data_IF_283259729020
#
_entry.id   IF_283259729020
#
_cell.length_a   1.000
_cell.length_b   1.000
_cell.length_c   1.000
_cell.angle_alpha   90.00
_cell.angle_beta   90.00
_cell.angle_gamma   90.00
#
_symmetry.space_group_name_H-M   'P 1'
#
loop_
_entity.id
_entity.type
_entity.pdbx_description
1 polymer ?
#
# COMPACT_ATOMS: atom_id res chain seq x y z
N UNK A 1 6.44 -16.47 -8.34
CA UNK A 1 6.13 -17.27 -7.52
C UNK A 1 6.02 -18.80 -7.64
N UNK A 2 6.75 -19.64 -6.85
CA UNK A 2 6.44 -21.27 -7.17
C UNK A 2 5.19 -21.32 -6.93
N UNK A 3 4.34 -22.47 -7.92
CA UNK A 3 2.99 -22.46 -8.18
C UNK A 3 2.44 -23.99 -8.07
N UNK A 4 3.82 -24.81 -7.73
CA UNK A 4 3.93 -25.98 -7.69
C UNK A 4 2.73 -26.79 -7.03
N UNK A 5 2.32 -26.46 -5.44
CA UNK A 5 1.87 -26.92 -4.76
C UNK A 5 -0.02 -26.23 -4.97
N UNK A 6 -0.02 -26.00 -6.19
CA UNK A 6 -1.35 -25.00 -5.99
C UNK A 6 -2.96 -25.89 -6.23
N UNK A 7 -2.44 -27.02 -7.12
CA UNK A 7 -3.25 -28.05 -6.85
C UNK A 7 -3.67 -28.64 -5.95
N UNK A 8 -2.92 -29.06 -5.16
CA UNK A 8 -2.94 -29.55 -4.06
C UNK A 8 -3.69 -28.70 -2.52
N UNK A 9 -2.94 -27.56 -2.55
CA UNK A 9 -3.70 -26.61 -1.77
C UNK A 9 -5.57 -26.24 -2.07
N UNK A 10 -5.43 -26.45 -3.81
CA UNK A 10 -7.02 -25.88 -4.12
C UNK A 10 -7.87 -27.02 -3.56
N UNK A 11 -7.74 -28.59 -3.72
CA UNK A 11 -8.19 -29.23 -3.52
C UNK A 11 -8.57 -29.56 -2.15
N UNK A 12 -7.38 -29.04 -0.98
CA UNK A 12 -8.05 -28.91 0.03
C UNK A 12 -9.04 -27.74 0.78
N UNK A 13 -8.97 -26.79 0.07
CA UNK A 13 -9.65 -26.05 -0.24
C UNK A 13 -11.44 -26.51 -0.59
N UNK A 14 -11.22 -27.50 -1.34
CA UNK A 14 -12.76 -27.99 -2.40
C UNK A 14 -12.94 -28.74 -1.87
N UNK A 15 -11.90 -29.85 -0.92
CA UNK A 15 -12.53 -30.81 0.03
C UNK A 15 -13.38 -30.39 1.54
N UNK A 16 -13.09 -28.86 1.63
CA UNK A 16 -13.91 -28.27 2.88
C UNK A 16 -15.64 -28.98 2.69
N UNK A 17 -16.61 -29.01 3.73
CA UNK A 17 -18.06 -29.12 4.05
C UNK A 17 -18.48 -28.03 3.25
N UNK A 18 -18.58 -27.74 1.95
CA UNK A 18 -19.20 -26.57 1.19
C UNK A 18 -19.29 -26.62 -0.10
N UNK A 19 -19.88 -25.88 -0.65
CA UNK A 19 -20.12 -26.59 -2.19
C UNK A 19 -18.58 -25.74 -2.85
N UNK A 20 -17.87 -26.23 -3.83
CA UNK A 20 -16.59 -25.31 -4.44
C UNK A 20 -16.98 -24.27 -4.62
N UNK A 21 -16.28 -23.34 -4.87
CA UNK A 21 -16.48 -22.19 -4.73
C UNK A 21 -17.44 -20.87 -3.89
N UNK A 22 -18.36 -21.57 -2.95
CA UNK A 22 -19.13 -21.14 -2.26
C UNK A 22 -18.80 -19.89 -1.55
N UNK A 23 -17.36 -19.90 -0.69
CA UNK A 23 -16.52 -19.00 -0.08
C UNK A 23 -16.16 -17.74 -1.02
N UNK A 24 -16.38 -17.62 -2.46
CA UNK A 24 -15.95 -16.71 -3.57
C UNK A 24 -14.47 -16.60 -3.00
N UNK A 25 -13.84 -14.93 -3.04
CA UNK A 25 -12.98 -14.84 -2.89
C UNK A 25 -11.73 -14.54 -1.63
N UNK A 26 -12.46 -15.20 -0.65
CA UNK A 26 -11.82 -15.60 0.53
C UNK A 26 -11.41 -16.87 0.42
N UNK A 27 -11.33 -18.24 -0.68
CA UNK A 27 -10.96 -19.37 -0.96
C UNK A 27 -9.40 -18.84 -1.82
N UNK A 28 -9.50 -18.12 -3.08
CA UNK A 28 -8.64 -16.97 -3.52
C UNK A 28 -7.35 -16.52 -2.39
N UNK A 29 -7.80 -16.12 -1.52
CA UNK A 29 -6.76 -15.39 -0.47
C UNK A 29 -6.32 -16.63 0.26
N UNK A 30 -7.12 -17.61 0.74
CA UNK A 30 -6.62 -18.82 1.45
C UNK A 30 -5.61 -19.54 0.40
N UNK A 31 -5.74 -19.55 -0.92
CA UNK A 31 -4.76 -20.37 -1.88
C UNK A 31 -3.62 -19.41 -1.80
N UNK A 32 -3.56 -18.12 -2.09
CA UNK A 32 -2.83 -17.41 -2.08
C UNK A 32 -1.48 -17.78 -0.81
N UNK A 33 -2.19 -16.89 0.12
CA UNK A 33 -1.53 -17.08 1.31
C UNK A 33 -1.05 -18.47 1.81
N UNK A 34 -1.34 -19.72 1.46
CA UNK A 34 -1.33 -21.25 1.46
C UNK A 34 -0.18 -21.13 0.87
N UNK A 35 -0.08 -20.46 -0.47
CA UNK A 35 1.09 -20.99 -1.53
C UNK A 35 2.65 -20.14 -1.11
N UNK A 36 1.99 -18.81 -1.04
CA UNK A 36 3.42 -17.64 -0.34
C UNK A 36 4.01 -18.58 1.05
N UNK A 37 3.31 -19.21 1.92
CA UNK A 37 3.88 -19.97 3.20
C UNK A 37 4.27 -21.09 2.67
N UNK A 38 3.86 -21.65 1.87
CA UNK A 38 4.65 -22.79 1.46
C UNK A 38 5.60 -22.69 0.45
N UNK A 39 6.37 -21.27 0.26
CA UNK A 39 7.67 -21.63 -0.58
C UNK A 39 9.13 -21.78 0.41
N UNK A 40 9.70 -22.45 -0.55
CA UNK A 40 10.89 -23.47 0.44
C UNK A 40 10.64 -24.43 0.92
N UNK A 41 9.42 -24.51 1.46
CA UNK A 41 9.26 -26.03 2.03
C UNK A 41 8.79 -27.49 0.54
N UNK A 42 9.49 -28.59 1.57
CA UNK A 42 9.20 -29.56 0.95
C UNK A 42 7.64 -30.53 1.14
N UNK A 43 6.44 -29.40 1.62
CA UNK A 43 5.37 -29.48 1.08
C UNK A 43 4.21 -28.78 1.31
N UNK A 44 3.00 -28.56 0.92
CA UNK A 44 2.48 -27.92 1.20
C UNK A 44 2.50 -27.08 3.12
N UNK A 45 1.79 -25.58 3.72
CA UNK A 45 1.35 -25.86 4.67
C UNK A 45 -0.04 -26.39 5.01
N UNK A 46 0.13 -27.02 6.10
CA UNK A 46 -1.27 -27.57 6.75
C UNK A 46 -1.81 -26.71 7.21
N UNK A 47 -1.29 -25.22 7.50
CA UNK A 47 -1.96 -24.25 8.42
C UNK A 47 -1.57 -22.94 8.02
N UNK A 48 -2.25 -22.14 7.60
CA UNK A 48 -2.01 -20.46 7.55
C UNK A 48 -1.58 -20.13 8.78
N UNK A 49 -0.96 -19.43 9.22
CA UNK A 49 -0.35 -18.05 10.04
C UNK A 49 -0.81 -16.96 9.99
N UNK A 50 -0.99 -16.01 10.55
CA UNK A 50 -0.73 -14.64 10.32
C UNK A 50 -0.88 -14.33 11.94
N UNK A 51 0.55 -13.60 11.96
CA UNK A 51 1.43 -13.45 12.95
C UNK A 51 2.17 -12.25 13.09
N UNK A 52 1.92 -11.13 13.89
CA UNK A 52 2.31 -9.90 14.06
C UNK A 52 2.09 -8.82 13.04
N UNK A 53 0.95 -9.15 12.28
CA UNK A 53 0.68 -8.06 11.39
C UNK A 53 1.27 -6.78 10.98
N UNK A 54 1.34 -5.96 10.75
CA UNK A 54 2.38 -4.87 10.93
C UNK A 54 1.43 -4.10 9.59
N UNK A 55 1.18 -2.55 10.31
CA UNK A 55 1.22 -1.39 9.24
C UNK A 55 2.35 -0.27 9.50
N UNK A 56 2.89 -0.09 8.47
CA UNK A 56 3.94 0.94 7.88
C UNK A 56 2.83 2.19 7.38
N UNK A 57 2.78 3.35 7.81
CA UNK A 57 2.37 4.53 7.43
C UNK A 57 3.77 5.32 7.15
N UNK A 58 3.85 5.84 6.09
CA UNK A 58 4.79 6.46 5.15
C UNK A 58 4.31 7.71 4.99
N UNK A 59 5.32 9.22 5.61
CA UNK A 59 4.43 10.34 5.68
C UNK A 59 5.76 11.17 4.96
N UNK A 60 5.44 11.73 3.84
CA UNK A 60 6.17 12.91 2.99
C UNK A 60 4.75 13.94 2.54
N UNK A 61 5.62 15.37 2.92
CA UNK A 61 5.08 16.27 1.70
C UNK A 61 5.71 16.82 0.29
N UNK A 62 4.94 17.21 -0.39
CA UNK A 62 4.91 17.47 -1.77
C UNK A 62 4.68 18.36 -2.03
N UNK A 63 5.93 19.40 -2.82
CA UNK A 63 5.92 20.80 -3.31
C UNK A 63 4.88 21.09 -4.05
N UNK A 64 3.78 20.62 -4.20
CA UNK A 64 3.17 21.22 -5.18
C UNK A 64 1.66 21.01 -4.64
N UNK A 65 1.80 21.00 -3.24
CA UNK A 65 0.75 21.58 -2.24
C UNK A 65 0.60 23.31 -2.53
N UNK A 66 1.80 23.43 -2.38
CA UNK A 66 1.95 24.96 -2.42
C UNK A 66 0.90 26.02 -3.54
N UNK A 67 0.71 24.88 -4.95
CA UNK A 67 -0.28 25.26 -5.70
C UNK A 67 -1.82 25.41 -5.41
N UNK A 68 -2.22 25.17 -4.39
CA UNK A 68 -3.17 24.45 -3.99
C UNK A 68 -4.14 23.32 -4.47
N UNK A 69 -3.76 22.23 -4.79
CA UNK A 69 -4.36 21.22 -5.23
C UNK A 69 -4.85 20.20 -3.97
N UNK A 70 -5.02 20.98 -2.53
CA UNK A 70 -5.58 20.14 -1.59
C UNK A 70 -6.15 21.68 -0.67
N UNK A 71 -7.32 21.27 -0.17
CA UNK A 71 -8.06 22.22 0.63
C UNK A 71 -6.97 22.33 2.13
N UNK A 72 -6.19 21.50 2.84
CA UNK A 72 -5.08 21.48 4.04
C UNK A 72 -3.75 21.74 3.01
N UNK A 73 -3.65 22.80 4.51
CA UNK A 73 -2.13 23.07 4.03
C UNK A 73 -1.20 22.36 4.40
N UNK A 74 0.24 21.70 3.76
CA UNK A 74 1.20 21.04 4.22
C UNK A 74 1.80 20.71 5.86
N UNK A 75 1.57 21.87 6.69
CA UNK A 75 1.44 21.82 7.96
C UNK A 75 0.49 20.17 8.83
N UNK A 76 -0.14 20.36 8.11
CA UNK A 76 -1.40 18.71 8.44
C UNK A 76 -0.56 17.62 8.44
N UNK A 77 0.56 17.74 7.19
CA UNK A 77 1.14 16.23 7.31
C UNK A 77 1.87 15.62 8.52
N UNK A 78 2.74 17.23 9.02
CA UNK A 78 3.24 17.19 10.59
C UNK A 78 1.88 16.76 11.64
N UNK A 79 0.95 17.24 11.47
CA UNK A 79 0.26 17.54 12.61
C UNK A 79 -0.79 16.53 13.12
N UNK A 80 -0.60 15.43 11.27
CA UNK A 80 -1.38 14.25 11.27
C UNK A 80 -0.24 12.62 11.89
N UNK A 81 0.81 13.08 11.31
CA UNK A 81 1.93 12.43 12.23
C UNK A 81 2.06 12.54 13.61
N UNK A 82 1.78 13.78 14.37
CA UNK A 82 1.58 13.44 15.77
C UNK A 82 0.38 13.15 16.17
N UNK A 83 -0.56 13.54 15.36
CA UNK A 83 -1.97 12.25 15.86
C UNK A 83 -1.56 10.69 15.82
N UNK A 84 -0.91 10.10 15.05
CA UNK A 84 -0.87 8.80 14.83
C UNK A 84 -0.01 8.28 16.20
N UNK A 85 1.10 9.33 15.81
CA UNK A 85 2.12 8.80 17.49
C UNK A 85 1.41 8.65 19.07
N UNK A 86 0.60 9.84 18.96
CA UNK A 86 -0.81 10.29 20.30
C UNK A 86 -1.40 9.23 20.52
N UNK A 87 -1.48 8.15 19.01
CA UNK A 87 -2.57 7.12 19.11
C UNK A 87 -3.77 7.42 18.85
N UNK A 88 -4.29 9.21 18.03
CA UNK A 88 -5.62 9.51 18.15
C UNK A 88 -6.48 9.33 16.54
N UNK A 89 -5.78 9.08 15.30
CA UNK A 89 -6.24 8.72 14.11
C UNK A 89 -7.07 8.11 14.31
N UNK A 90 -7.77 7.04 12.73
CA UNK A 90 -8.42 6.55 12.06
C UNK A 90 -7.73 5.06 12.36
N UNK A 91 -6.87 4.66 11.93
CA UNK A 91 -5.65 3.83 12.01
C UNK A 91 -5.62 3.46 13.24
N UNK A 92 -4.97 4.08 14.14
CA UNK A 92 -4.97 4.00 15.66
C UNK A 92 -6.16 2.70 15.88
N UNK A 93 -6.98 3.37 16.29
CA UNK A 93 -8.45 2.75 16.11
C UNK A 93 -8.63 1.29 15.45
N UNK A 94 -8.18 1.38 14.50
CA UNK A 94 -8.49 -0.10 13.48
C UNK A 94 -7.15 -0.98 13.44
N UNK A 95 -6.23 -0.69 14.08
CA UNK A 95 -5.10 -1.41 14.56
C UNK A 95 -5.24 -1.71 16.05
N UNK A 96 -5.27 -0.92 16.83
CA UNK A 96 -5.91 -1.36 18.19
C UNK A 96 -6.71 -2.63 17.85
N UNK A 97 -8.03 -2.52 17.60
CA UNK A 97 -8.86 -3.69 17.53
C UNK A 97 -8.76 -4.84 16.59
N UNK A 98 -7.76 -4.63 16.07
CA UNK A 98 -7.43 -6.18 14.64
C UNK A 98 -5.93 -6.58 15.23
N UNK A 99 -5.46 -5.77 16.32
CA UNK A 99 -3.79 -6.01 16.37
C UNK A 99 -2.55 -5.99 16.15
N UNK A 100 -2.51 -4.83 15.44
CA UNK A 100 -1.58 -5.11 14.33
C UNK A 100 -0.85 -3.65 14.77
N UNK A 101 0.27 -4.13 14.68
CA UNK A 101 1.79 -3.32 14.82
C UNK A 101 2.09 -2.00 14.07
N UNK A 102 1.70 -0.78 14.32
CA UNK A 102 1.75 0.53 13.64
C UNK A 102 3.19 1.15 14.24
N UNK A 103 3.69 1.94 12.95
CA UNK A 103 4.89 2.10 12.67
C UNK A 103 4.87 3.57 11.66
N UNK A 104 5.47 4.62 12.21
CA UNK A 104 4.93 5.80 11.18
C UNK A 104 6.62 6.08 10.71
N UNK A 105 6.38 6.26 9.69
CA UNK A 105 7.84 6.48 8.80
C UNK A 105 7.76 8.02 8.04
N UNK A 106 8.76 8.65 9.00
CA UNK A 106 9.11 10.19 8.66
C UNK A 106 10.08 9.93 6.80
N UNK A 107 9.62 9.88 5.85
CA UNK A 107 10.38 10.21 4.52
C UNK A 107 10.66 10.82 3.81
N UNK A 108 10.11 12.57 4.86
CA UNK A 108 10.74 13.36 4.47
C UNK A 108 9.05 14.81 4.68
N UNK A 109 8.91 14.83 5.77
CA UNK A 109 7.88 16.21 5.98
C UNK A 109 8.84 17.57 5.65
N UNK A 110 8.42 18.71 5.79
CA UNK A 110 8.63 19.52 5.35
C UNK A 110 9.58 20.04 7.05
N UNK A 111 9.16 19.89 8.16
CA UNK A 111 10.06 19.44 8.79
C UNK A 111 10.08 18.48 9.77
N UNK A 112 10.78 18.10 10.58
CA UNK A 112 10.88 16.90 11.30
C UNK A 112 9.68 17.25 12.36
N UNK A 113 9.59 15.96 12.85
CA UNK A 113 8.50 15.72 13.91
C UNK A 113 8.72 16.57 15.19
N UNK A 114 9.86 16.37 15.61
CA UNK A 114 10.63 17.28 17.11
C UNK A 114 10.55 18.18 16.83
N UNK A 115 10.12 19.20 15.63
CA UNK A 115 9.71 20.92 15.94
C UNK A 115 8.82 21.30 16.14
N UNK A 116 7.87 20.29 15.79
CA UNK A 116 6.33 20.58 16.36
C UNK A 116 6.07 20.07 17.81
N UNK A 117 6.91 18.92 18.03
CA UNK A 117 6.62 17.84 19.57
C UNK A 117 7.63 17.12 19.92
N UNK A 118 8.60 18.44 20.79
CA UNK A 118 9.93 17.61 20.91
C UNK A 118 9.78 15.90 21.55
N UNK A 119 8.88 15.68 22.34
CA UNK A 119 9.03 14.72 22.82
C UNK A 119 8.96 13.27 22.12
N UNK A 120 8.87 13.71 20.74
CA UNK A 120 8.57 12.62 19.88
C UNK A 120 9.48 12.16 19.19
N UNK A 121 10.56 13.15 19.35
CA UNK A 121 11.97 12.86 18.51
C UNK A 121 12.45 11.26 18.90
N UNK A 122 12.18 10.50 19.83
CA UNK A 122 12.57 8.93 19.93
C UNK A 122 11.18 7.81 20.50
N UNK A 123 9.96 8.75 19.62
CA UNK A 123 8.72 8.17 19.94
C UNK A 123 8.99 6.48 19.01
N UNK A 124 8.75 5.34 20.14
CA UNK A 124 9.04 4.08 19.61
C UNK A 124 8.37 3.35 18.68
N UNK A 125 7.65 4.32 17.93
CA UNK A 125 6.57 4.11 17.04
C UNK A 125 7.18 4.80 15.63
N UNK A 126 8.39 5.85 15.72
CA UNK A 126 8.51 7.01 14.74
C UNK A 126 9.93 5.90 14.59
N UNK A 127 10.04 5.88 13.14
CA UNK A 127 11.18 5.69 12.28
C UNK A 127 11.83 6.85 11.09
N UNK A 128 12.62 7.73 11.33
CA UNK A 128 13.40 8.85 10.74
C UNK A 128 13.74 8.21 9.34
N UNK A 129 13.35 8.16 8.02
CA UNK A 129 14.10 8.08 6.79
C UNK A 129 14.01 8.98 6.02
N UNK A 130 14.33 10.02 6.19
CA UNK A 130 14.00 11.39 5.43
C UNK A 130 14.96 11.25 4.09
N UNK A 131 14.58 11.72 2.99
CA UNK A 131 14.86 12.02 2.06
C UNK A 131 15.35 13.33 1.92
N UNK A 132 14.55 14.43 2.55
CA UNK A 132 14.39 15.91 2.58
C UNK A 132 13.42 16.42 3.20
N UNK A 133 13.12 18.07 2.79
CA UNK A 133 12.30 18.47 3.48
C UNK A 133 10.85 18.59 2.58
N UNK A 134 10.46 18.14 1.97
CA UNK A 134 9.41 17.81 0.82
C UNK A 134 9.68 17.53 -0.09
N UNK A 135 9.43 17.09 -0.88
CA UNK A 135 9.90 16.88 -2.55
C UNK A 135 9.46 18.28 -3.21
N UNK A 136 10.27 18.79 -4.16
CA UNK A 136 9.79 19.56 -4.91
C UNK A 136 8.80 20.01 -6.25
N UNK A 137 8.24 21.30 -6.22
CA UNK A 137 6.83 20.99 -7.33
C UNK A 137 6.80 20.50 -8.36
N UNK A 138 6.74 19.55 -8.46
CA UNK A 138 6.71 18.11 -10.09
C UNK A 138 5.90 19.38 -11.33
N UNK A 139 4.95 20.51 -10.91
CA UNK A 139 4.45 21.33 -12.12
C UNK A 139 5.73 22.17 -12.55
N UNK A 140 6.58 22.48 -11.82
CA UNK A 140 7.89 23.00 -12.49
C UNK A 140 8.75 22.34 -12.41
N UNK A 141 9.46 21.44 -12.02
CA UNK A 141 11.08 20.83 -12.23
C UNK A 141 10.58 19.35 -11.20
N UNK A 142 11.64 18.05 -12.14
CA UNK A 142 11.94 17.09 -11.23
C UNK A 142 11.17 17.34 -9.37
N UNK A 143 10.59 16.17 -8.99
CA UNK A 143 9.96 16.16 -7.73
C UNK A 143 11.59 15.45 -6.47
N UNK A 144 12.11 14.73 -7.29
CA UNK A 144 13.76 14.40 -6.62
C UNK A 144 14.51 14.06 -7.40
N UNK A 145 16.10 13.69 -6.90
CA UNK A 145 17.07 13.50 -7.68
C UNK A 145 16.79 12.08 -8.16
N UNK A 146 17.30 11.49 -9.08
CA UNK A 146 17.78 9.75 -9.40
C UNK A 146 18.24 9.32 -7.65
N UNK A 147 19.01 9.54 -7.20
CA UNK A 147 20.06 9.64 -5.83
C UNK A 147 18.94 9.07 -4.87
N UNK A 148 17.77 10.46 -5.12
CA UNK A 148 16.47 10.50 -3.79
C UNK A 148 15.94 9.31 -4.00
N UNK A 149 15.63 8.73 -5.07
CA UNK A 149 14.58 7.49 -5.99
C UNK A 149 15.40 6.38 -5.38
N UNK A 150 17.14 6.24 -5.78
CA UNK A 150 17.50 5.53 -5.42
C UNK A 150 17.72 4.77 -3.51
N UNK A 151 17.64 5.82 -3.21
CA UNK A 151 17.75 5.62 -1.35
C UNK A 151 16.71 5.70 -0.94
N UNK A 152 15.43 6.14 -1.64
CA UNK A 152 14.46 5.82 -0.77
C UNK A 152 13.63 4.45 -1.25
N UNK A 153 14.12 3.81 -2.56
CA UNK A 153 14.24 2.41 -2.53
C UNK A 153 14.47 1.41 -1.31
N UNK A 154 15.78 1.44 -1.27
CA UNK A 154 16.43 1.08 -0.08
C UNK A 154 15.63 1.63 1.20
N UNK A 155 15.54 2.31 2.01
CA UNK A 155 14.68 2.93 2.97
C UNK A 155 13.45 2.07 3.30
N UNK A 156 12.88 2.10 1.90
CA UNK A 156 11.12 0.95 1.31
C UNK A 156 11.91 -0.09 2.00
N UNK A 157 13.22 -0.71 1.69
CA UNK A 157 13.56 -2.01 1.86
C UNK A 157 13.60 -2.66 2.87
N UNK A 158 14.85 -1.74 3.59
CA UNK A 158 14.90 -1.84 4.71
C UNK A 158 14.08 -1.73 6.52
N UNK A 159 12.86 -0.76 5.83
CA UNK A 159 12.18 -1.37 7.08
C UNK A 159 11.33 -2.37 6.77
N UNK A 160 10.51 -2.70 5.88
CA UNK A 160 10.15 -4.25 5.33
C UNK A 160 10.80 -5.27 5.89
N UNK A 161 12.65 -5.29 5.51
CA UNK A 161 12.93 -5.83 5.89
C UNK A 161 13.13 -6.34 7.88
N UNK A 162 13.36 -4.99 8.58
CA UNK A 162 13.49 -5.31 9.46
C UNK A 162 11.93 -5.28 10.11
N UNK A 163 11.23 -5.37 9.86
CA UNK A 163 9.17 -5.40 10.18
C UNK A 163 9.44 -6.96 10.00
N UNK A 164 10.10 -7.59 8.76
CA UNK A 164 9.84 -9.12 8.81
C UNK A 164 10.51 -9.78 9.92
N UNK A 165 11.47 -9.31 10.24
CA UNK A 165 13.19 -9.90 10.52
C UNK A 165 12.58 -10.01 12.25
N UNK A 166 11.38 -9.06 12.55
CA UNK A 166 11.14 -9.25 13.84
C UNK A 166 9.96 -9.78 13.79
N UNK A 167 9.36 -10.52 13.36
CA UNK A 167 8.62 -11.63 13.15
C UNK A 167 7.00 -11.41 13.00
N UNK A 168 6.86 -10.29 11.84
CA UNK A 168 5.71 -9.83 11.12
C UNK A 168 5.94 -11.01 9.82
N UNK A 169 4.76 -11.75 9.22
CA UNK A 169 4.66 -12.12 8.16
C UNK A 169 3.42 -11.95 7.08
N UNK A 170 2.73 -10.67 7.37
CA UNK A 170 1.68 -9.99 6.48
C UNK A 170 2.16 -8.50 6.88
N UNK A 171 2.06 -7.86 5.67
CA UNK A 171 2.47 -6.49 5.90
C UNK A 171 1.73 -5.30 5.57
N UNK A 172 1.43 -4.43 5.95
CA UNK A 172 0.46 -3.50 5.23
C UNK A 172 0.94 -1.85 5.21
N UNK A 173 0.29 -1.26 4.29
CA UNK A 173 0.76 0.31 3.95
C UNK A 173 -0.23 1.17 4.30
N UNK A 174 0.40 2.09 4.23
CA UNK A 174 -0.49 3.29 4.41
C UNK A 174 0.28 4.67 4.19
N UNK A 175 -0.12 5.78 4.02
CA UNK A 175 0.50 7.46 3.52
C UNK A 175 -0.01 8.45 4.24
N UNK A 176 0.92 9.20 4.21
CA UNK A 176 0.29 10.36 4.69
C UNK A 176 0.99 12.00 4.12
N UNK A 177 0.30 12.48 2.89
CA UNK A 177 1.28 13.40 2.88
C UNK A 177 0.51 14.32 2.12
N UNK A 178 0.09 15.89 2.43
CA UNK A 178 -0.63 16.47 1.28
C UNK A 178 0.09 17.06 0.30
N UNK A 179 -1.08 16.77 -1.04
CA UNK A 179 -0.93 17.03 -1.90
C UNK A 179 0.19 15.44 -2.88
N UNK A 180 -0.28 14.55 -2.49
CA UNK A 180 0.07 12.92 -2.61
C UNK A 180 -0.51 12.29 -3.68
N UNK A 181 -2.07 13.02 -3.60
CA UNK A 181 -2.57 12.15 -4.98
C UNK A 181 -2.87 12.97 -5.96
N UNK A 182 -2.11 14.12 -6.03
CA UNK A 182 -1.52 14.60 -7.20
C UNK A 182 -0.19 14.04 -8.12
N UNK A 183 0.48 13.59 -7.21
CA UNK A 183 1.75 13.12 -7.30
C UNK A 183 1.56 11.27 -7.82
N UNK A 184 0.11 10.56 -7.14
CA UNK A 184 -0.54 9.54 -7.37
C UNK A 184 -0.77 9.64 -8.94
N UNK A 185 -1.51 10.61 -9.25
CA UNK A 185 -2.34 10.60 -10.35
C UNK A 185 -1.44 11.06 -11.28
N UNK A 186 -0.13 11.66 -11.52
CA UNK A 186 0.61 11.67 -12.33
C UNK A 186 1.59 10.69 -12.41
N UNK A 187 1.94 9.66 -11.91
CA UNK A 187 2.14 8.41 -11.52
C UNK A 187 1.79 7.40 -12.86
N UNK A 188 0.77 7.19 -12.22
CA UNK A 188 -0.39 6.70 -13.05
C UNK A 188 -0.53 6.75 -14.50
N UNK A 189 -0.94 8.26 -14.85
CA UNK A 189 -1.02 8.60 -16.05
C UNK A 189 0.13 8.37 -16.93
N UNK A 190 1.45 8.84 -16.06
CA UNK A 190 2.61 8.23 -16.90
C UNK A 190 3.13 6.94 -17.21
N UNK A 191 2.68 6.13 -16.44
CA UNK A 191 3.18 4.85 -16.47
C UNK A 191 2.31 3.57 -17.07
N UNK A 192 0.83 4.29 -17.36
CA UNK A 192 0.00 3.37 -17.43
C UNK A 192 -0.64 4.00 -18.90
N UNK A 193 0.07 4.89 -19.64
CA UNK A 193 -0.56 6.00 -21.15
C UNK A 193 -2.24 6.61 -20.74
N UNK A 194 -3.17 6.25 -19.37
CA UNK A 194 -4.26 6.61 -19.53
C UNK A 194 -4.16 7.69 -19.35
N UNK A 195 -5.26 8.71 -20.12
CA UNK A 195 -5.66 10.15 -20.03
C UNK A 195 -5.98 10.36 -18.34
N UNK A 196 -5.14 11.87 -18.09
CA UNK A 196 -4.82 12.42 -16.95
C UNK A 196 -6.64 12.37 -16.20
N UNK A 197 -7.33 12.56 -16.97
CA UNK A 197 -9.29 12.82 -16.89
C UNK A 197 -9.43 11.40 -15.68
N UNK A 198 -8.62 10.56 -16.09
CA UNK A 198 -9.34 8.97 -15.44
C UNK A 198 -8.30 8.93 -13.82
N UNK A 199 -7.38 9.66 -13.92
CA UNK A 199 -6.15 9.55 -12.56
C UNK A 199 -6.42 10.39 -11.70
N UNK A 200 -7.10 11.72 -12.11
CA UNK A 200 -7.27 13.15 -11.56
C UNK A 200 -8.33 12.92 -10.57
N UNK A 201 -8.43 12.52 -9.44
CA UNK A 201 -9.88 12.56 -8.80
C UNK A 201 -9.63 13.89 -7.60
N UNK A 202 -10.96 14.13 -6.93
CA UNK A 202 -11.15 15.50 -5.85
C UNK A 202 -10.22 15.28 -4.86
N UNK A 203 -9.39 13.91 -4.25
CA UNK A 203 -8.65 13.62 -3.36
C UNK A 203 -9.91 13.82 -1.80
N UNK A 204 -9.01 14.62 -0.97
CA UNK A 204 -10.22 14.89 0.43
C UNK A 204 -11.03 15.90 0.08
N UNK A 205 -11.68 16.80 -1.16
CA UNK A 205 -12.98 17.01 -1.31
C UNK A 205 -12.34 18.40 -2.00
N UNK A 206 -11.99 18.75 -2.84
CA UNK A 206 -10.98 20.05 -3.91
C UNK A 206 -12.60 20.40 -4.17
N UNK A 207 -12.86 21.71 -4.42
CA UNK A 207 -13.69 22.69 -5.18
C UNK A 207 -13.54 22.21 -6.61
N UNK A 208 -14.30 22.85 -7.74
CA UNK A 208 -13.99 22.61 -9.20
C UNK A 208 -12.93 23.32 -9.68
N UNK A 209 -12.55 24.86 -9.54
CA UNK A 209 -11.48 25.17 -9.72
C UNK A 209 -10.23 24.69 -9.80
N UNK A 210 -10.51 24.46 -7.68
CA UNK A 210 -9.19 23.81 -7.22
C UNK A 210 -9.01 22.48 -8.24
N UNK A 211 -9.60 21.75 -8.50
CA UNK A 211 -9.35 20.22 -9.04
C UNK A 211 -9.22 20.62 -11.42
N UNK A 212 -9.49 21.77 -11.58
CA UNK A 212 -9.26 22.20 -13.09
C UNK A 212 -7.87 22.77 -12.73
N UNK A 213 -7.61 23.39 -11.48
CA UNK A 213 -6.19 23.72 -11.43
C UNK A 213 -5.13 21.77 -11.63
N UNK A 214 -5.35 21.18 -10.63
CA UNK A 214 -4.59 19.99 -10.21
C UNK A 214 -4.71 19.37 -11.66
N UNK A 215 -5.65 19.13 -12.41
CA UNK A 215 -5.51 18.94 -14.09
C UNK A 215 -4.09 19.27 -14.92
N UNK A 216 -4.48 20.62 -14.44
CA UNK A 216 -3.17 21.64 -15.33
C UNK A 216 -1.83 20.86 -14.95
N UNK A 217 -1.74 20.86 -13.59
CA UNK A 217 -0.54 21.14 -12.62
C UNK A 217 -0.35 19.45 -12.97
N UNK A 218 -0.80 18.43 -12.63
CA UNK A 218 -0.77 17.01 -13.28
C UNK A 218 -0.25 16.47 -14.86
N UNK A 219 -0.45 17.82 -15.78
CA UNK A 219 -0.39 17.59 -17.34
C UNK A 219 0.91 17.87 -16.92
N UNK A 220 2.00 19.07 -16.62
CA UNK A 220 2.79 19.64 -16.98
C UNK A 220 3.57 18.95 -16.22
N UNK A 221 3.44 17.98 -15.25
CA UNK A 221 4.53 16.93 -14.88
C UNK A 221 4.35 15.71 -15.66
N UNK A 222 3.31 15.15 -16.19
CA UNK A 222 3.62 14.14 -17.09
C UNK A 222 4.09 14.58 -17.88
N UNK A 223 3.47 15.32 -18.55
CA UNK A 223 4.50 16.28 -20.22
C UNK A 223 6.07 15.82 -20.34
N UNK A 224 6.77 15.47 -18.93
CA UNK A 224 8.07 15.60 -19.06
C UNK A 224 8.42 14.05 -18.81
N UNK A 225 7.20 13.41 -18.35
CA UNK A 225 7.62 11.59 -18.10
C UNK A 225 7.92 10.75 -19.39
N UNK A 226 7.31 11.66 -20.86
CA UNK A 226 7.41 10.58 -22.03
C UNK A 226 8.97 10.23 -22.28
N UNK A 227 8.81 9.17 -22.63
CA UNK A 227 9.99 8.51 -23.02
C UNK A 227 10.66 7.83 -22.22
N UNK A 228 10.76 8.24 -20.45
CA UNK A 228 11.32 7.73 -19.54
C UNK A 228 11.26 7.00 -18.87
N UNK A 229 12.31 6.43 -18.44
CA UNK A 229 11.75 4.77 -17.45
C UNK A 229 11.02 5.06 -16.15
N UNK A 230 10.27 3.90 -15.85
CA UNK A 230 9.95 3.93 -14.62
C UNK A 230 10.64 4.56 -13.12
N UNK A 231 11.78 4.48 -13.07
CA UNK A 231 12.49 5.04 -12.42
C UNK A 231 12.91 6.63 -12.27
N UNK A 232 12.93 6.52 -13.47
CA UNK A 232 13.92 8.33 -13.90
C UNK A 232 12.00 8.99 -13.86
N UNK A 233 10.52 8.44 -13.68
CA UNK A 233 9.55 8.80 -13.81
C UNK A 233 8.82 9.03 -12.53
N UNK A 234 9.19 8.10 -11.34
CA UNK A 234 9.65 8.76 -10.25
C UNK A 234 10.34 9.65 -9.78
N UNK A 235 11.21 10.15 -10.25
CA UNK A 235 12.13 11.15 -9.76
C UNK A 235 11.24 12.35 -10.10
N UNK A 236 10.43 12.05 -11.86
CA UNK A 236 9.85 13.28 -12.05
C UNK A 236 8.31 13.88 -11.55
N UNK A 237 7.76 12.97 -10.99
CA UNK A 237 6.89 13.32 -10.36
C UNK A 237 6.02 12.08 -9.38
N UNK A 238 7.09 11.94 -8.40
CA UNK A 238 6.79 10.85 -7.51
C UNK A 238 7.33 11.76 -6.09
N UNK A 239 6.72 11.16 -5.30
CA UNK A 239 6.84 11.33 -3.47
C UNK A 239 7.96 10.72 -2.68
N UNK A 240 8.20 11.36 -1.39
CA UNK A 240 9.35 10.86 -0.47
C UNK A 240 8.49 9.22 -0.29
N UNK A 241 7.69 9.48 0.01
CA UNK A 241 6.89 8.43 0.64
C UNK A 241 6.39 7.04 -0.60
N UNK A 242 6.05 7.53 -1.44
CA UNK A 242 5.68 6.68 -2.53
C UNK A 242 6.70 5.93 -2.88
N UNK A 243 7.94 6.46 -3.08
CA UNK A 243 9.00 5.86 -3.48
C UNK A 243 9.21 4.82 -2.49
N UNK A 244 9.15 4.91 -1.23
CA UNK A 244 9.80 4.19 0.37
C UNK A 244 8.85 2.58 0.20
N UNK A 245 7.57 3.22 -0.20
CA UNK A 245 6.28 1.83 -0.21
C UNK A 245 6.86 1.51 -1.56
N UNK A 246 7.31 1.92 -2.55
CA UNK A 246 7.81 1.12 -3.57
C UNK A 246 8.70 0.05 -3.76
N UNK A 247 9.91 0.47 -2.70
CA UNK A 247 10.58 -0.53 -2.28
C UNK A 247 10.56 -2.00 -1.19
N UNK A 248 9.72 -1.14 -0.11
CA UNK A 248 8.84 -1.92 0.61
C UNK A 248 8.21 -3.24 0.03
N UNK A 249 7.35 -3.00 -0.81
CA UNK A 249 6.36 -3.94 -1.87
C UNK A 249 7.63 -5.02 -2.07
N UNK A 250 9.15 -4.73 -3.00
CA UNK A 250 9.74 -5.31 -3.60
C UNK A 250 10.49 -6.09 -3.02
N UNK A 251 10.78 -5.46 -1.65
CA UNK A 251 11.36 -6.39 -0.08
C UNK A 251 10.56 -7.41 0.56
N UNK A 252 9.16 -7.09 0.28
CA UNK A 252 8.45 -7.85 0.84
C UNK A 252 8.26 -9.33 -0.36
N UNK A 253 8.20 -9.06 -0.93
CA UNK A 253 8.13 -10.39 -2.38
C UNK A 253 9.76 -10.65 -2.36
N UNK A 254 10.75 -10.36 -2.10
CA UNK A 254 12.52 -11.01 -1.78
C UNK A 254 11.90 -11.90 -0.68
N UNK A 255 11.06 -11.26 0.45
CA UNK A 255 11.34 -11.80 1.85
C UNK A 255 9.96 -13.09 1.73
N UNK A 256 9.52 -13.35 0.59
CA UNK A 256 8.31 -13.88 0.64
C UNK A 256 6.97 -13.87 1.61
N UNK A 257 6.71 -12.20 1.64
CA UNK A 257 5.95 -11.75 2.48
C UNK A 257 4.79 -11.38 1.91
N UNK A 258 3.43 -12.12 2.51
CA UNK A 258 2.08 -11.07 1.76
C UNK A 258 2.04 -10.04 1.84
N UNK A 259 1.22 -8.39 1.29
CA UNK A 259 1.14 -7.23 1.53
C UNK A 259 -0.13 -6.91 1.40
N UNK A 260 -0.82 -6.67 2.70
CA UNK A 260 -2.36 -6.00 2.14
C UNK A 260 -2.22 -4.74 1.67
N UNK A 261 -2.61 -4.81 0.57
CA UNK A 261 -2.71 -3.45 -0.12
C UNK A 261 -3.80 -2.23 0.35
N UNK A 262 -3.76 -0.82 0.60
CA UNK A 262 -4.57 -0.22 1.14
C UNK A 262 -5.54 0.45 -0.44
N UNK A 263 -5.23 1.88 -0.38
CA UNK A 263 -6.14 2.41 -1.02
C UNK A 263 -5.31 2.84 -2.20
N UNK A 264 -5.45 3.87 -3.21
CA UNK A 264 -5.45 4.24 -4.39
C UNK A 264 -3.84 4.87 -4.51
N UNK A 265 -3.35 5.34 -3.66
CA UNK A 265 -1.67 5.80 -3.44
C UNK A 265 -0.99 4.63 -3.32
N UNK A 266 -1.50 3.70 -2.41
CA UNK A 266 -0.66 2.53 -2.01
C UNK A 266 -0.80 1.60 -2.74
N UNK A 267 -1.65 1.65 -3.63
CA UNK A 267 -1.77 0.65 -5.02
C UNK A 267 -1.10 1.29 -6.56
N UNK A 268 -0.85 2.44 -6.51
CA UNK A 268 -0.22 2.97 -7.23
C UNK A 268 1.01 2.65 -7.12
N UNK A 269 2.04 2.76 -5.80
CA UNK A 269 2.94 2.20 -5.76
C UNK A 269 3.48 0.75 -5.84
N UNK A 270 2.09 0.21 -5.95
CA UNK A 270 1.98 -1.53 -5.66
C UNK A 270 1.84 -1.77 -7.44
N UNK A 271 1.39 -1.33 -8.26
CA UNK A 271 1.53 -0.97 -9.42
C UNK A 271 3.20 -0.78 -10.20
N UNK A 272 3.60 0.42 -9.08
CA UNK A 272 5.40 0.76 -9.78
C UNK A 272 6.07 -0.45 -9.58
N UNK A 273 5.79 -1.24 -8.01
CA UNK A 273 6.68 -2.01 -7.89
C UNK A 273 6.55 -3.59 -8.67
N UNK A 274 5.37 -3.60 -9.53
CA UNK A 274 5.42 -4.75 -10.36
C UNK A 274 5.65 -4.25 -11.86
N UNK A 275 6.02 -2.89 -12.29
CA UNK A 275 6.45 -2.44 -13.48
C UNK A 275 8.16 -2.52 -12.87
N UNK A 276 8.76 -2.73 -11.90
CA UNK A 276 10.03 -2.87 -11.52
C UNK A 276 10.16 -4.62 -12.11
N UNK A 277 9.63 -5.08 -11.23
CA UNK A 277 9.62 -6.47 -10.63
C UNK A 277 8.10 -7.19 -10.86
N UNK A 278 7.76 -7.56 -11.96
CA UNK A 278 6.20 -7.98 -12.11
C UNK A 278 6.10 -9.17 -11.08
N UNK A 279 7.26 -10.29 -10.65
CA UNK A 279 6.35 -11.50 -9.43
C UNK A 279 6.11 -10.66 -8.44
N UNK A 280 6.57 -9.22 -8.44
CA UNK A 280 5.82 -8.60 -6.71
C UNK A 280 4.30 -9.05 -7.12
N UNK A 281 3.80 -8.70 -7.99
CA UNK A 281 2.15 -8.73 -7.99
C UNK A 281 1.78 -10.13 -7.05
N UNK A 282 2.43 -11.08 -7.43
CA UNK A 282 1.86 -12.00 -6.37
C UNK A 282 1.87 -12.40 -5.13
N UNK A 283 2.27 -11.56 -4.90
CA UNK A 283 1.98 -11.32 -3.19
C UNK A 283 1.51 -10.08 -2.39
N UNK A 284 0.97 -9.65 -3.20
CA UNK A 284 -0.37 -8.78 -3.12
C UNK A 284 -1.70 -9.13 -2.96
N UNK A 285 -1.99 -8.78 -1.31
CA UNK A 285 -3.84 -8.89 -1.62
C UNK A 285 -4.69 -7.51 -1.44
N UNK A 286 -5.63 -7.62 -2.15
CA UNK A 286 -6.11 -5.94 -2.27
C UNK A 286 -6.91 -6.02 -1.34
N UNK A 287 -7.29 -4.92 -0.20
CA UNK A 287 -8.28 -4.39 0.87
C UNK A 287 -9.51 -4.06 0.16
N UNK A 288 -9.62 -3.34 -0.24
CA UNK A 288 -10.63 -1.82 -0.71
C UNK A 288 -10.86 -1.36 -2.05
N UNK A 289 -12.02 -0.95 -2.39
CA UNK A 289 -11.68 -0.10 -3.77
C UNK A 289 -12.22 1.23 -2.74
N UNK A 290 -11.25 1.76 -3.47
CA UNK A 290 -11.10 3.47 -2.66
C UNK A 290 -12.28 4.43 -3.85
N UNK A 291 -12.79 5.42 -3.22
CA UNK A 291 -13.40 6.19 -4.47
C UNK A 291 -12.60 7.31 -5.40
N UNK A 292 -11.58 7.01 -5.11
CA UNK A 292 -10.48 8.19 -5.82
C UNK A 292 -10.76 7.57 -7.30
N UNK A 293 -10.74 8.04 -8.55
CA UNK A 293 -11.20 8.15 -9.70
C UNK A 293 -9.89 7.24 -10.18
N UNK A 294 -9.00 6.90 -9.77
CA UNK A 294 -7.64 6.44 -11.03
C UNK A 294 -7.45 5.20 -9.96
N UNK A 295 -8.15 4.86 -9.09
CA UNK A 295 -8.49 3.56 -8.37
C UNK A 295 -8.82 2.26 -8.63
N UNK A 296 -9.91 2.69 -9.70
CA UNK A 296 -10.43 1.45 -10.23
C UNK A 296 -9.68 1.21 -11.39
N UNK A 297 -8.98 1.77 -12.33
CA UNK A 297 -7.74 1.91 -13.54
C UNK A 297 -6.88 1.17 -13.13
N UNK A 298 -6.43 1.31 -11.41
CA UNK A 298 -4.80 0.47 -10.96
C UNK A 298 -5.39 -0.91 -10.59
N UNK A 299 -6.17 -0.89 -10.13
CA UNK A 299 -7.17 -2.32 -9.90
C UNK A 299 -7.44 -2.97 -11.12
N UNK A 300 -7.71 -2.52 -12.02
CA UNK A 300 -7.66 -3.51 -13.53
C UNK A 300 -6.26 -3.55 -14.32
N UNK A 301 -5.26 -2.93 -13.85
CA UNK A 301 -3.92 -2.69 -14.89
C UNK A 301 -3.31 -4.13 -13.65
N UNK A 302 -3.43 -4.12 -12.16
CA UNK A 302 -3.06 -4.98 -11.21
C UNK A 302 -4.34 -5.94 -11.35
N UNK A 303 -5.21 -6.60 -12.29
CA UNK A 303 -5.90 -7.45 -12.17
C UNK A 303 -6.00 -8.40 -10.82
N UNK A 304 -6.56 -6.74 -10.28
CA UNK A 304 -6.64 -7.14 -8.79
C UNK A 304 -8.19 -7.32 -8.12
N UNK A 305 -8.86 -8.01 -7.73
CA UNK A 305 -9.97 -8.22 -6.61
C UNK A 305 -10.52 -7.60 -5.63
N UNK A 306 -10.20 -6.40 -4.85
CA UNK A 306 -10.39 -6.07 -3.34
C UNK A 306 -11.56 -6.45 -2.89
N UNK A 307 -11.06 -6.63 -1.41
CA UNK A 307 -12.13 -7.05 -0.39
C UNK A 307 -13.35 -6.53 0.04
N UNK A 308 -13.55 -5.26 0.34
CA UNK A 308 -14.26 -4.46 0.50
C UNK A 308 -14.50 -3.39 -0.57
N UNK A 309 -15.80 -3.11 -0.65
CA UNK A 309 -16.21 -1.93 -1.09
C UNK A 309 -17.19 -1.22 0.22
N UNK A 310 -16.95 -0.07 0.94
CA UNK A 310 -17.09 0.73 1.97
C UNK A 310 -17.17 2.23 1.17
N UNK A 311 -16.85 2.58 0.12
CA UNK A 311 -17.07 4.13 -0.08
C UNK A 311 -16.04 4.54 0.70
N UNK A 312 -14.53 4.31 1.39
CA UNK A 312 -13.73 4.72 1.69
C UNK A 312 -12.39 5.58 0.53
N UNK A 313 -12.20 6.78 0.98
CA UNK A 313 -10.84 7.38 0.81
C UNK A 313 -10.30 8.30 1.72
N UNK A 314 -10.19 7.66 2.61
CA UNK A 314 -9.33 8.27 3.82
C UNK A 314 -7.56 8.49 3.41
N UNK A 315 -7.22 6.75 3.01
CA UNK A 315 -5.94 6.80 3.18
C UNK A 315 -5.48 6.38 4.38
N UNK A 316 -4.23 6.71 5.12
CA UNK A 316 -3.83 6.34 6.32
C UNK A 316 -3.52 4.54 6.46
N UNK A 317 -3.81 3.60 5.60
CA UNK A 317 -3.46 2.49 5.46
C UNK A 317 -4.89 2.35 6.30
N UNK A 318 -6.14 2.42 6.21
CA UNK A 318 -7.46 2.35 6.99
C UNK A 318 -8.19 0.93 6.21
N UNK A 319 -8.51 0.82 5.04
CA UNK A 319 -8.72 -0.01 4.18
C UNK A 319 -8.10 -1.21 4.44
N UNK A 320 -7.08 -1.17 4.48
CA UNK A 320 -5.76 -2.40 5.04
C UNK A 320 -5.95 -3.21 6.20
N UNK A 321 -6.27 -2.23 7.39
CA UNK A 321 -6.36 -2.56 8.73
C UNK A 321 -7.66 -3.14 8.62
N UNK A 322 -8.99 -2.83 8.07
CA UNK A 322 -10.66 -3.16 8.11
C UNK A 322 -11.14 -4.50 7.84
N UNK A 323 -9.73 -4.58 6.17
CA UNK A 323 -9.65 -6.03 5.42
C UNK A 323 -8.74 -7.50 6.28
N UNK A 324 -8.28 -6.88 7.08
CA UNK A 324 -7.35 -8.08 8.46
C UNK A 324 -8.03 -9.09 8.69
N UNK A 325 -9.54 -8.73 8.67
CA UNK A 325 -10.03 -9.85 9.85
C UNK A 325 -10.78 -10.91 8.89
N UNK A 326 -10.73 -10.46 7.37
CA UNK A 326 -11.39 -11.01 6.36
C UNK A 326 -10.20 -12.39 5.84
N UNK A 327 -8.69 -11.50 5.84
CA UNK A 327 -7.76 -12.97 6.25
C UNK A 327 -7.73 -13.52 7.02
N UNK A 328 -8.22 -13.34 8.31
CA UNK A 328 -8.01 -14.06 9.45
C UNK A 328 -9.41 -14.93 8.78
N UNK A 329 -10.56 -14.91 8.90
CA UNK A 329 -11.45 -15.52 8.66
C UNK A 329 -10.77 -16.76 7.09
N UNK A 330 -10.21 -16.16 6.15
CA UNK A 330 -9.53 -16.88 5.48
C UNK A 330 -8.20 -18.02 5.51
N UNK A 331 -7.85 -17.92 6.35
CA UNK A 331 -7.00 -18.86 7.50
C UNK A 331 -7.72 -19.39 7.80
N UNK A 332 -8.57 -19.14 8.65
CA UNK A 332 -9.17 -20.03 9.63
C UNK A 332 -9.93 -20.97 9.26
N UNK A 333 -10.64 -20.94 8.36
CA UNK A 333 -11.84 -21.88 7.19
C UNK A 333 -10.81 -23.16 6.53
N UNK A 334 -9.48 -22.59 6.02
CA UNK A 334 -8.00 -23.38 5.85
C UNK A 334 -7.86 -24.40 6.63
N UNK A 335 -7.60 -23.64 7.85
CA UNK A 335 -7.08 -24.31 8.91
C UNK A 335 -8.30 -25.64 9.55
N UNK A 336 -9.28 -25.21 10.39
CA UNK A 336 -10.04 -25.57 10.86
C UNK A 336 -11.31 -25.88 9.76
N UNK A 337 -11.87 -25.87 8.84
CA UNK A 337 -13.22 -26.52 8.82
C UNK A 337 -12.89 -27.55 8.77
N UNK A 338 -13.71 -28.55 8.86
CA UNK A 338 -13.87 -29.88 8.46
C UNK A 338 -14.14 -29.91 7.09
N UNK A 339 -13.26 -31.47 6.28
CA UNK A 339 -13.35 -31.99 5.30
C UNK A 339 -14.82 -32.90 5.12
N UNK A 340 -15.07 -33.08 3.78
CA UNK A 340 -16.12 -34.04 3.40
C UNK A 340 -16.51 -35.10 4.44
N UNK A 341 -14.98 -35.67 4.09
CA UNK A 341 -14.74 -37.31 5.07
C UNK A 341 -14.49 -36.60 6.68
N UNK A 342 -13.61 -35.77 6.91
CA UNK A 342 -14.05 -35.73 8.28
C UNK A 342 -14.81 -35.05 9.52
N UNK A 343 -16.31 -34.66 8.56
CA UNK A 343 -17.45 -34.94 9.06
C UNK A 343 -17.94 -35.81 8.89
N UNK A 344 -18.02 -36.77 8.25
CA UNK A 344 -18.82 -38.01 7.52
C UNK A 344 -20.23 -37.45 6.60
N UNK A 345 -19.95 -36.67 6.08
CA UNK A 345 -20.94 -35.68 5.31
C UNK A 345 -20.70 -36.34 3.75
N UNK A 346 -21.62 -37.16 3.34
CA UNK A 346 -21.79 -37.94 2.22
C UNK A 346 -22.64 -36.87 1.05
N UNK A 347 -22.28 -36.37 0.04
CA UNK A 347 -22.33 -35.22 -0.71
C UNK A 347 -22.84 -36.02 -2.45
#
# INVERSE_FOLDING_TARGET
MDDSFAAEIQARIDNKTKPVGSLGLLEKVALQLALIQSQDKPQPVDSIAICKPSMLVFAGDHGVAEEGVSIAPSEVTQQMVANFLAGGAAINCFCDINGIQLKVIDCGMLAPIDVLVPEFKSHPNLVEQRLGNGTANFSKQSAMSPEQVALGLEYGAKIAEQTILHGSNLLMFGEMGIGNTSSASALLSALSSLDIDYCVGVGTGINQQQLSRKYKLVAQGVNRCRGLDTKAILAQVGGFEIVQIVGAFLEAKRLKTPVLVDGFIVSVAAYIATLLDEETREYMLFAHRSEENGHKFVLEHLKAEPLLDLGLRLGEGTGAALALPLLKAAAQFYNKMASFESAGVTV
#
